data_IF_331876377772
#
_entry.id   IF_331876377772
#
_cell.length_a   1.000
_cell.length_b   1.000
_cell.length_c   1.000
_cell.angle_alpha   90.00
_cell.angle_beta   90.00
_cell.angle_gamma   90.00
#
_symmetry.space_group_name_H-M   'P 1'
#
loop_
_entity.id
_entity.type
_entity.pdbx_description
1 polymer ?
#
# COMPACT_ATOMS: atom_id res chain seq x y z
N UNK A 1 7.39 4.04 -3.79
CA UNK A 1 7.04 5.76 -3.18
C UNK A 1 5.51 5.11 -2.28
N UNK A 2 5.70 5.71 -0.98
CA UNK A 2 4.94 5.89 -0.41
C UNK A 2 4.40 7.02 0.31
N UNK A 3 3.16 7.44 0.98
CA UNK A 3 2.36 8.06 1.54
C UNK A 3 1.90 8.38 2.90
N UNK A 4 2.28 8.89 4.05
CA UNK A 4 1.50 8.50 5.14
C UNK A 4 0.87 9.65 5.62
N UNK A 5 -0.17 9.75 6.32
CA UNK A 5 -1.23 10.77 7.23
C UNK A 5 -1.51 11.47 5.79
N UNK A 6 -2.37 12.41 5.98
CA UNK A 6 -2.85 13.71 5.37
C UNK A 6 -1.75 13.99 4.03
N UNK A 7 -0.26 14.25 4.43
CA UNK A 7 0.48 14.87 3.28
C UNK A 7 0.22 14.63 1.78
N UNK A 8 0.08 12.98 1.23
CA UNK A 8 -0.68 12.97 -0.14
C UNK A 8 -2.13 13.83 -0.42
N UNK A 9 -3.20 13.63 0.68
CA UNK A 9 -4.46 14.71 0.27
C UNK A 9 -3.51 16.11 0.00
N UNK A 10 -3.14 16.65 0.61
CA UNK A 10 -3.06 17.72 0.63
C UNK A 10 -2.26 18.16 -0.05
N UNK A 11 -0.90 17.44 -0.94
CA UNK A 11 -0.39 17.79 -1.98
C UNK A 11 -1.74 17.77 -3.53
N UNK A 12 -2.55 16.13 -3.66
CA UNK A 12 -3.63 15.91 -4.29
C UNK A 12 -4.33 16.57 -4.52
N UNK A 13 -5.28 17.31 -3.85
CA UNK A 13 -6.13 17.89 -3.67
C UNK A 13 -5.99 19.46 -3.96
N UNK A 14 -4.48 19.71 -4.37
CA UNK A 14 -4.24 21.07 -5.16
C UNK A 14 -3.79 20.83 -6.63
N UNK A 15 -3.53 19.31 -7.47
CA UNK A 15 -2.80 18.66 -7.92
C UNK A 15 -4.11 19.01 -9.45
N UNK A 16 -3.24 19.10 -10.82
CA UNK A 16 -4.09 19.24 -11.97
C UNK A 16 -5.22 18.54 -12.27
N UNK A 17 -4.97 17.24 -11.62
CA UNK A 17 -5.55 15.86 -11.47
C UNK A 17 -7.02 15.97 -10.92
N UNK A 18 -6.79 16.97 -10.29
CA UNK A 18 -7.74 16.68 -8.92
C UNK A 18 -9.43 16.97 -9.79
N UNK A 19 -10.38 16.17 -10.08
CA UNK A 19 -11.74 16.50 -10.27
C UNK A 19 -11.53 17.09 -11.53
N UNK A 20 -10.63 16.50 -12.69
CA UNK A 20 -10.56 16.75 -13.93
C UNK A 20 -10.56 15.57 -14.83
N UNK A 21 -10.36 14.64 -14.04
CA UNK A 21 -9.91 12.95 -14.94
C UNK A 21 -10.64 11.89 -14.06
N UNK A 22 -10.88 11.01 -15.21
CA UNK A 22 -11.95 10.01 -14.16
C UNK A 22 -11.24 9.08 -13.16
N UNK A 23 -10.14 9.09 -12.83
CA UNK A 23 -9.51 7.91 -12.13
C UNK A 23 -7.99 9.50 -11.62
N UNK A 24 -8.35 10.58 -10.74
CA UNK A 24 -7.49 11.64 -10.35
C UNK A 24 -6.83 11.16 -10.08
N UNK A 25 -6.63 10.74 -9.13
CA UNK A 25 -5.53 10.31 -7.91
C UNK A 25 -4.41 9.38 -8.62
N UNK A 26 -5.13 8.36 -9.20
CA UNK A 26 -3.79 7.58 -10.22
C UNK A 26 -3.37 7.87 -11.31
N UNK A 27 -4.10 9.01 -11.94
CA UNK A 27 -3.28 9.63 -13.09
C UNK A 27 -2.23 10.89 -12.02
N UNK A 28 -2.53 11.03 -10.99
CA UNK A 28 -1.68 12.13 -10.20
C UNK A 28 -0.39 11.09 -9.72
N UNK A 29 -0.88 9.82 -8.70
CA UNK A 29 0.30 9.07 -8.94
C UNK A 29 1.12 8.83 -9.83
N UNK A 30 0.60 8.38 -11.04
CA UNK A 30 1.57 8.01 -12.64
C UNK A 30 2.75 9.47 -12.68
N UNK A 31 1.84 10.10 -12.61
CA UNK A 31 2.80 11.74 -13.06
C UNK A 31 3.53 12.13 -12.07
N UNK A 32 3.73 11.61 -10.56
CA UNK A 32 4.54 12.23 -9.86
C UNK A 32 5.52 11.01 -9.89
N UNK A 33 5.25 9.42 -10.00
CA UNK A 33 5.78 8.54 -9.98
C UNK A 33 7.30 9.03 -11.84
N UNK A 34 6.68 9.22 -12.58
CA UNK A 34 7.29 9.33 -13.91
C UNK A 34 8.12 10.62 -13.26
N UNK A 35 7.51 10.91 -13.01
CA UNK A 35 8.99 12.68 -12.96
C UNK A 35 9.73 12.33 -11.31
N UNK A 36 9.91 11.62 -10.78
CA UNK A 36 10.39 11.15 -9.81
C UNK A 36 11.86 9.31 -10.73
N UNK A 37 11.22 8.92 -10.92
CA UNK A 37 11.90 8.31 -12.06
C UNK A 37 12.79 8.81 -12.71
N UNK A 38 12.41 10.01 -13.80
CA UNK A 38 13.15 10.82 -14.81
C UNK A 38 13.93 11.32 -14.44
N UNK A 39 14.26 11.76 -12.58
CA UNK A 39 15.49 12.24 -11.81
C UNK A 39 16.22 11.01 -11.50
N UNK A 40 15.65 9.97 -11.68
CA UNK A 40 17.01 8.56 -11.36
C UNK A 40 18.45 8.64 -12.76
N UNK A 41 19.34 8.45 -12.55
CA UNK A 41 20.63 8.29 -13.43
C UNK A 41 20.90 6.77 -14.08
N UNK A 42 19.53 6.02 -13.77
CA UNK A 42 19.73 4.53 -13.82
C UNK A 42 18.40 4.06 -14.72
N UNK A 43 18.99 3.29 -15.09
CA UNK A 43 17.17 2.09 -15.41
C UNK A 43 16.17 1.92 -14.73
N UNK A 44 15.46 2.67 -14.60
CA UNK A 44 14.38 2.29 -13.27
C UNK A 44 12.96 1.93 -13.73
N UNK A 45 12.68 1.48 -12.98
CA UNK A 45 11.05 0.65 -14.02
C UNK A 45 10.27 0.89 -12.52
N UNK A 46 8.87 1.42 -12.50
CA UNK A 46 8.06 1.72 -11.93
C UNK A 46 6.83 0.89 -12.24
N UNK A 47 6.77 0.39 -11.31
CA UNK A 47 5.21 -0.28 -10.59
C UNK A 47 3.97 -0.26 -10.21
N UNK A 48 3.27 0.28 -10.58
CA UNK A 48 1.78 1.12 -10.30
C UNK A 48 1.06 0.39 -9.55
N UNK A 49 0.65 0.57 -8.23
CA UNK A 49 -0.56 -0.27 -7.28
C UNK A 49 -1.62 -0.49 -8.08
N UNK A 50 -2.43 0.55 -9.22
CA UNK A 50 -3.36 -0.19 -9.65
C UNK A 50 -3.26 -0.47 -10.88
N UNK A 51 -2.00 -0.47 -11.60
CA UNK A 51 -1.43 -1.63 -12.47
C UNK A 51 -1.53 -3.02 -12.94
N UNK A 52 -1.69 -3.84 -13.86
CA UNK A 52 -1.62 -5.41 -13.95
C UNK A 52 -0.22 -5.48 -14.84
N UNK A 53 0.41 -6.55 -14.59
CA UNK A 53 1.06 -7.01 -15.37
C UNK A 53 1.11 -8.44 -15.49
N UNK A 54 0.94 -8.56 -17.19
CA UNK A 54 0.24 -10.00 -17.39
C UNK A 54 -0.82 -10.43 -16.53
N UNK A 55 -1.64 -9.58 -16.30
CA UNK A 55 -2.83 -9.83 -15.83
C UNK A 55 -2.69 -10.01 -14.43
N UNK A 56 -1.73 -9.69 -13.48
CA UNK A 56 -1.10 -9.92 -12.38
C UNK A 56 -1.07 -8.49 -11.54
N UNK A 57 -1.63 -8.20 -10.32
CA UNK A 57 -1.46 -6.88 -9.54
C UNK A 57 -0.12 -7.43 -8.88
N UNK A 58 0.94 -6.37 -8.39
CA UNK A 58 2.01 -6.71 -7.71
C UNK A 58 1.38 -6.82 -6.36
N UNK A 59 1.97 -7.64 -5.18
CA UNK A 59 1.77 -7.74 -3.76
C UNK A 59 2.35 -6.80 -3.42
N UNK A 60 2.07 -5.17 -3.07
CA UNK A 60 2.40 -4.46 -2.73
C UNK A 60 2.76 -4.14 -1.40
N UNK A 61 1.97 -5.32 -0.61
CA UNK A 61 1.92 -5.69 1.54
C UNK A 61 3.07 -6.30 1.37
N UNK A 62 3.63 -7.48 0.63
CA UNK A 62 4.70 -8.17 0.29
C UNK A 62 6.27 -7.32 0.25
N UNK A 63 5.65 -6.58 -0.96
CA UNK A 63 7.18 -5.75 -1.59
C UNK A 63 7.31 -4.81 -0.07
N UNK A 64 6.53 -3.84 0.60
CA UNK A 64 6.24 -3.27 1.44
C UNK A 64 7.07 -3.60 2.38
N UNK A 65 6.81 -4.98 3.49
CA UNK A 65 7.79 -5.90 3.98
C UNK A 65 9.01 -5.96 3.49
N UNK A 66 9.02 -6.52 2.25
CA UNK A 66 10.66 -6.93 2.15
C UNK A 66 11.63 -5.33 1.92
N UNK A 67 10.99 -3.91 1.57
CA UNK A 67 11.36 -3.13 1.78
C UNK A 67 11.26 -2.36 3.33
N UNK A 68 10.92 -3.40 4.42
CA UNK A 68 11.27 -2.59 5.52
C UNK A 68 10.49 -1.26 5.98
N UNK A 69 9.21 -1.22 5.24
CA UNK A 69 8.42 0.23 5.50
C UNK A 69 6.99 -0.17 6.11
N UNK A 70 6.90 -1.71 6.88
CA UNK A 70 6.12 -1.98 8.13
C UNK A 70 5.82 -3.72 8.17
N UNK A 71 5.22 -4.05 8.89
CA UNK A 71 4.45 -5.39 9.14
C UNK A 71 3.16 -5.84 8.69
N UNK A 72 2.99 -6.94 7.62
CA UNK A 72 1.28 -6.98 7.43
C UNK A 72 0.19 -7.28 8.63
N UNK A 73 -0.60 -6.94 8.63
CA UNK A 73 -1.76 -6.61 9.57
C UNK A 73 -3.26 -8.04 8.87
N UNK A 74 -3.93 -7.75 10.55
CA UNK A 74 -5.04 -8.53 10.68
C UNK A 74 -5.93 -7.30 9.14
N UNK A 75 -5.73 -6.55 8.89
CA UNK A 75 -6.58 -6.07 7.84
C UNK A 75 -6.11 -5.65 6.64
N UNK A 76 -5.04 -6.92 6.38
CA UNK A 76 -4.65 -7.31 5.20
C UNK A 76 -3.97 -5.78 4.23
N UNK A 77 -3.52 -4.87 5.34
CA UNK A 77 -2.42 -3.50 5.34
C UNK A 77 -1.42 -3.74 5.70
N UNK A 78 -0.07 -3.22 4.95
CA UNK A 78 0.75 -3.01 5.51
C UNK A 78 0.70 -2.27 6.75
N UNK A 79 1.25 -2.29 7.94
CA UNK A 79 1.37 -1.48 9.06
C UNK A 79 2.65 -0.29 9.28
N UNK A 80 2.36 0.51 8.94
CA UNK A 80 3.35 1.49 9.00
C UNK A 80 4.06 1.61 10.66
N UNK A 81 4.79 1.66 11.18
CA UNK A 81 5.53 1.91 12.57
C UNK A 81 4.46 3.49 13.07
N UNK A 82 4.87 4.31 12.31
CA UNK A 82 4.17 5.51 12.75
C UNK A 82 3.10 6.04 12.31
N UNK A 83 2.88 5.71 11.16
CA UNK A 83 1.50 6.10 10.60
C UNK A 83 -0.12 4.99 10.34
N UNK A 84 0.26 4.06 11.29
CA UNK A 84 -0.30 2.54 10.95
C UNK A 84 -1.15 2.16 9.42
N UNK A 85 -2.37 2.02 9.45
CA UNK A 85 -2.96 1.44 8.15
C UNK A 85 -2.97 2.74 7.48
N UNK A 86 -2.39 4.66 7.76
CA UNK A 86 -2.60 5.44 7.39
C UNK A 86 -1.68 5.78 6.61
N UNK A 87 -1.21 4.46 5.86
CA UNK A 87 0.06 4.60 4.58
C UNK A 87 -0.21 4.19 3.40
N UNK A 88 -0.42 5.06 2.43
CA UNK A 88 -0.19 4.23 1.50
C UNK A 88 0.70 3.89 0.52
N UNK A 89 0.70 2.97 -0.13
CA UNK A 89 1.42 2.29 -1.29
C UNK A 89 0.86 2.43 -2.98
N UNK A 90 2.25 3.71 -3.17
CA UNK A 90 1.10 3.69 -4.43
C UNK A 90 1.97 3.34 -5.91
N UNK A 91 2.98 3.30 -5.68
CA UNK A 91 4.78 2.80 -7.05
C UNK A 91 5.71 2.23 -6.01
N UNK A 92 6.49 1.21 -6.64
CA UNK A 92 7.51 0.72 -6.54
C UNK A 92 8.77 0.99 -7.39
N UNK A 93 9.69 1.42 -7.67
CA UNK A 93 10.59 1.77 -8.29
C UNK A 93 11.56 0.73 -8.45
N UNK A 94 12.02 -0.23 -9.43
CA UNK A 94 13.19 -0.71 -9.12
C UNK A 94 14.26 -0.26 -10.04
N UNK A 95 16.01 -0.33 -9.24
CA UNK A 95 16.35 0.15 -9.74
C UNK A 95 17.89 -0.36 -9.91
N UNK A 96 18.63 -0.64 -10.65
CA UNK A 96 19.85 -1.16 -10.35
C UNK A 96 21.37 -1.03 -9.74
N UNK A 97 20.50 -0.11 -8.64
CA UNK A 97 21.66 0.36 -7.56
C UNK A 97 21.66 -0.84 -6.74
N UNK A 98 22.99 -0.88 -6.17
CA UNK A 98 22.89 -1.77 -5.04
C UNK A 98 22.82 -1.48 -3.73
N UNK A 99 21.36 -1.49 -3.10
CA UNK A 99 21.24 -1.03 -1.49
C UNK A 99 22.08 -2.01 -0.87
N UNK A 100 22.48 -1.81 0.55
CA UNK A 100 22.84 -2.23 1.92
C UNK A 100 21.17 -2.93 2.28
N UNK A 101 21.36 -4.37 2.62
CA UNK A 101 20.06 -4.44 3.47
C UNK A 101 19.85 -3.79 4.91
N UNK A 102 19.16 -2.85 5.18
CA UNK A 102 19.19 -2.51 6.95
C UNK A 102 18.60 -3.97 7.53
N UNK A 103 18.82 -4.32 8.81
CA UNK A 103 18.08 -4.83 9.96
C UNK A 103 16.79 -5.24 9.22
N UNK A 104 16.17 -6.19 10.11
CA UNK A 104 14.94 -6.52 9.59
C UNK A 104 14.03 -5.57 10.72
N UNK A 105 13.08 -4.91 9.97
CA UNK A 105 12.28 -4.23 10.82
C UNK A 105 11.46 -4.71 11.62
N UNK A 106 11.83 -5.00 13.40
CA UNK A 106 11.30 -5.53 14.39
C UNK A 106 10.09 -5.05 15.28
N UNK A 107 9.15 -5.16 14.02
CA UNK A 107 7.88 -4.47 14.06
C UNK A 107 6.60 -5.65 13.83
N UNK A 108 6.29 -6.07 14.81
CA UNK A 108 4.63 -7.19 14.91
C UNK A 108 3.45 -6.00 15.79
N UNK A 109 3.05 -5.51 15.18
CA UNK A 109 1.65 -5.29 16.26
C UNK A 109 0.74 -5.75 16.47
N UNK A 110 0.02 -6.48 15.69
CA UNK A 110 -0.92 -7.51 15.90
C UNK A 110 -0.29 -8.49 16.85
N UNK A 111 0.50 -8.88 17.06
CA UNK A 111 0.92 -10.22 18.07
C UNK A 111 0.44 -9.98 19.23
N UNK A 112 0.11 -8.69 19.68
CA UNK A 112 -0.47 -8.72 21.23
C UNK A 112 -1.18 -7.73 21.64
N UNK A 113 -1.79 -7.13 20.06
CA UNK A 113 -2.79 -6.51 19.97
C UNK A 113 -4.25 -7.28 21.15
N UNK A 114 -5.26 -6.38 21.32
CA UNK A 114 -6.55 -7.16 21.68
C UNK A 114 -7.61 -6.89 20.29
N UNK A 115 -7.04 -6.51 18.86
CA UNK A 115 -7.40 -6.47 18.15
C UNK A 115 -8.80 -6.30 17.99
N UNK A 116 -9.23 -4.77 18.22
CA UNK A 116 -10.28 -4.29 18.22
C UNK A 116 -11.31 -4.01 16.84
N UNK A 117 -10.26 -3.93 15.48
CA UNK A 117 -10.57 -4.10 14.51
C UNK A 117 -11.35 -5.15 13.92
N UNK A 118 -11.00 -6.17 14.64
CA UNK A 118 -11.95 -7.41 14.42
C UNK A 118 -13.44 -7.15 14.26
N UNK A 119 -13.63 -6.52 15.83
CA UNK A 119 -15.01 -5.90 15.60
C UNK A 119 -16.33 -5.54 15.13
N UNK A 120 -15.29 -4.49 13.71
CA UNK A 120 -16.03 -3.65 13.02
C UNK A 120 -16.62 -4.21 11.87
N UNK A 121 -18.18 -3.47 11.47
CA UNK A 121 -18.55 -3.86 10.81
C UNK A 121 -18.15 -3.08 9.14
N UNK A 122 -16.97 -2.46 9.02
CA UNK A 122 -16.89 -2.24 7.30
C UNK A 122 -14.73 -2.19 7.47
N UNK A 123 -14.33 -2.25 6.58
CA UNK A 123 -12.84 -1.65 6.38
C UNK A 123 -12.73 -0.39 6.62
N UNK A 124 -12.93 0.24 6.24
CA UNK A 124 -12.69 1.94 7.19
C UNK A 124 -12.84 2.36 8.39
N UNK A 125 -13.85 1.65 9.12
CA UNK A 125 -14.13 1.38 10.31
C UNK A 125 -12.60 0.26 10.94
N UNK A 126 -12.42 -0.51 10.28
CA UNK A 126 -11.48 -1.54 10.63
C UNK A 126 -10.21 -0.54 10.73
N UNK A 127 -9.74 0.37 10.29
CA UNK A 127 -8.68 0.83 10.14
C UNK A 127 -9.09 2.19 11.34
N UNK A 128 -9.83 2.69 11.55
CA UNK A 128 -10.04 3.75 12.68
C UNK A 128 -9.80 2.73 13.80
N UNK A 129 -10.30 1.57 13.90
CA UNK A 129 -10.12 0.72 15.43
C UNK A 129 -9.18 0.43 15.84
N UNK A 130 -7.48 0.73 14.62
CA UNK A 130 -5.99 0.27 14.66
C UNK A 130 -5.68 1.30 15.97
N UNK A 131 -5.13 0.69 16.63
CA UNK A 131 -4.21 1.43 17.65
C UNK A 131 -2.69 2.07 17.31
N UNK A 132 -2.21 1.94 16.41
CA UNK A 132 -1.40 2.05 15.39
C UNK A 132 -1.28 3.54 14.93
N UNK A 133 -0.80 4.31 15.10
CA UNK A 133 -0.96 5.70 14.02
C UNK A 133 -2.46 6.24 14.11
N UNK A 134 -2.99 6.23 15.25
CA UNK A 134 -4.56 6.86 15.39
C UNK A 134 -4.67 8.39 14.81
N UNK A 135 -3.16 9.16 15.37
CA UNK A 135 -3.00 10.43 15.25
C UNK A 135 -3.08 11.13 13.61
N UNK A 136 -2.64 10.11 12.81
CA UNK A 136 -2.27 9.69 11.26
C UNK A 136 -4.22 9.96 10.68
N UNK A 137 -4.75 9.61 11.25
CA UNK A 137 -6.23 9.52 10.21
C UNK A 137 -6.56 10.39 9.57
N UNK A 138 -6.79 9.78 8.18
CA UNK A 138 -6.75 10.83 6.91
C UNK A 138 -8.12 12.03 7.10
N UNK A 139 -8.11 13.42 7.35
CA UNK A 139 -9.45 13.93 7.05
C UNK A 139 -10.59 13.75 6.54
N UNK A 140 -11.70 14.14 6.39
CA UNK A 140 -12.82 13.71 6.03
C UNK A 140 -13.15 13.79 4.82
N UNK A 141 -12.56 15.16 4.15
CA UNK A 141 -12.44 14.95 2.33
C UNK A 141 -11.86 14.04 1.88
N UNK A 142 -10.94 13.57 2.53
CA UNK A 142 -10.01 12.56 1.77
C UNK A 142 -10.88 11.15 2.50
N UNK A 143 -11.30 10.89 3.30
CA UNK A 143 -11.90 9.68 3.48
C UNK A 143 -13.59 9.57 2.68
N UNK A 144 -14.22 10.69 2.53
CA UNK A 144 -15.08 10.80 1.49
C UNK A 144 -14.74 10.49 0.37
N UNK A 145 -13.75 10.98 -0.34
CA UNK A 145 -13.07 11.14 -1.54
C UNK A 145 -12.42 9.36 -1.76
N UNK A 146 -12.00 8.55 -0.82
CA UNK A 146 -11.54 7.44 -0.88
C UNK A 146 -12.67 6.01 -1.05
N UNK A 147 -14.18 7.08 -0.28
CA UNK A 147 -15.11 5.70 -0.21
C UNK A 147 -16.05 6.33 -1.32
N UNK A 148 -16.07 7.41 -2.19
CA UNK A 148 -16.70 7.43 -3.52
C UNK A 148 -15.36 6.80 -5.06
N UNK A 149 -14.56 6.42 -4.76
CA UNK A 149 -14.01 5.76 -5.73
C UNK A 149 -14.01 4.00 -5.36
N UNK A 150 -14.16 4.10 -3.70
CA UNK A 150 -14.37 2.76 -3.51
C UNK A 150 -15.81 1.82 -3.98
N UNK A 151 -16.78 2.37 -4.32
CA UNK A 151 -18.28 2.22 -4.82
C UNK A 151 -18.07 2.00 -6.12
N UNK A 152 -17.63 2.92 -6.69
CA UNK A 152 -17.77 3.05 -8.58
C UNK A 152 -16.63 1.85 -9.01
N UNK A 153 -15.56 1.09 -8.31
CA UNK A 153 -14.73 0.32 -8.39
C UNK A 153 -15.21 -0.96 -8.24
N UNK A 154 -15.98 -2.19 -8.90
CA UNK A 154 -16.78 -3.21 -8.07
C UNK A 154 -15.28 -4.44 -7.90
N UNK A 155 -15.57 -4.57 -6.14
CA UNK A 155 -14.49 -5.32 -6.09
C UNK A 155 -14.14 -6.84 -7.19
N UNK A 156 -13.74 -6.31 -7.80
CA UNK A 156 -12.77 -7.76 -8.48
C UNK A 156 -12.19 -8.98 -7.60
N UNK A 157 -13.23 -9.43 -7.55
CA UNK A 157 -13.28 -10.85 -7.06
C UNK A 157 -11.56 -11.48 -7.00
N UNK A 158 -10.84 -11.10 -6.40
CA UNK A 158 -9.24 -11.57 -6.61
C UNK A 158 -9.06 -13.25 -6.29
N UNK A 159 -9.82 -14.24 -7.21
CA UNK A 159 -9.60 -15.29 -7.15
C UNK A 159 -8.05 -15.18 -7.07
N UNK A 160 -7.41 -15.16 -6.23
CA UNK A 160 -5.96 -15.64 -6.40
C UNK A 160 -5.92 -17.32 -6.23
N UNK A 161 -5.14 -17.95 -7.26
CA UNK A 161 -4.96 -19.04 -7.20
C UNK A 161 -4.06 -19.37 -6.42
N UNK A 162 -4.88 -20.83 -5.57
CA UNK A 162 -3.95 -21.24 -4.45
C UNK A 162 -2.46 -21.75 -5.14
N UNK A 163 -1.55 -21.22 -4.67
CA UNK A 163 -0.21 -21.49 -4.98
C UNK A 163 -0.20 -22.53 -4.42
N UNK A 164 -0.30 -24.10 -5.04
CA UNK A 164 0.14 -25.14 -4.47
C UNK A 164 1.14 -25.16 -3.53
N UNK A 165 0.75 -25.41 -2.38
CA UNK A 165 2.27 -25.56 -1.63
C UNK A 165 3.40 -27.00 -1.88
N UNK A 166 4.35 -26.91 -3.04
CA UNK A 166 5.04 -27.76 -3.04
C UNK A 166 5.58 -28.54 -1.83
N UNK A 167 5.34 -29.37 -0.87
CA UNK A 167 5.72 -30.32 0.27
C UNK A 167 7.55 -30.27 -0.50
N UNK A 168 8.27 -29.40 0.04
CA UNK A 168 9.41 -29.93 -0.14
C UNK A 168 9.93 -31.00 0.92
N UNK A 169 10.05 -31.76 0.28
CA UNK A 169 9.98 -33.47 1.11
C UNK A 169 11.76 -33.13 0.95
N UNK A 170 12.66 -33.57 2.03
CA UNK A 170 14.04 -33.51 2.59
C UNK A 170 14.18 -34.58 2.81
N UNK A 171 13.90 -35.84 2.49
CA UNK A 171 14.37 -37.23 2.46
C UNK A 171 14.53 -37.57 1.07
N UNK A 172 15.69 -37.16 0.02
CA UNK A 172 16.02 -38.44 -0.37
C UNK A 172 17.91 -38.67 -0.64
N UNK A 173 18.19 -39.45 -0.32
CA UNK A 173 19.13 -40.46 -0.06
C UNK A 173 20.92 -38.78 -0.35
#
# INVERSE_FOLDING_TARGET
MASGGRALWDAFSRAPEFGSVADPLDAYTRRVTEAAVAELDDCALALLAFERRDGVYADFVELGRLAGLGAPSRLRLLLHPLYGPWMSLRAIVLTSVEWERGAPLAFDPCRKCPAPCAAATSHAAARRACVVGPEHVYGEDALAHHARYALEKPLVASKLPRLARRSMNPHAG
#
